data_IF_061566095053
#
_entry.id   IF_061566095053
#
_cell.length_a   1.000
_cell.length_b   1.000
_cell.length_c   1.000
_cell.angle_alpha   90.00
_cell.angle_beta   90.00
_cell.angle_gamma   90.00
#
_symmetry.space_group_name_H-M   'P 1'
#
loop_
_entity.id
_entity.type
_entity.pdbx_description
1 polymer ?
#
# COMPACT_ATOMS: atom_id res chain seq x y z
N UNK A 1 0.78 34.55 -12.31
CA UNK A 1 0.97 33.17 -11.24
C UNK A 1 2.07 32.84 -10.46
N UNK A 2 1.46 32.98 -9.44
CA UNK A 2 2.60 31.99 -8.68
C UNK A 2 2.64 31.29 -8.42
N UNK A 3 3.25 30.37 -8.54
CA UNK A 3 3.36 29.07 -8.43
C UNK A 3 3.71 28.22 -6.54
N UNK A 4 2.62 27.82 -6.06
CA UNK A 4 2.89 27.29 -5.22
C UNK A 4 4.14 26.18 -4.78
N UNK A 5 4.58 25.85 -5.27
CA UNK A 5 5.74 25.18 -4.97
C UNK A 5 6.66 25.25 -6.65
N UNK A 6 7.71 25.67 -6.40
CA UNK A 6 8.75 25.38 -7.17
C UNK A 6 9.01 23.87 -8.05
N UNK A 7 9.18 23.00 -7.37
CA UNK A 7 9.52 21.50 -7.33
C UNK A 7 8.44 20.74 -6.45
N UNK A 8 8.34 19.25 -7.36
CA UNK A 8 7.58 18.68 -6.73
C UNK A 8 8.46 17.60 -6.59
N UNK A 9 8.85 16.72 -5.68
CA UNK A 9 9.82 15.69 -5.85
C UNK A 9 8.59 14.40 -4.92
N UNK A 10 8.67 13.02 -5.65
CA UNK A 10 7.58 12.05 -5.51
C UNK A 10 8.64 11.17 -5.63
N UNK A 11 8.24 10.12 -4.67
CA UNK A 11 8.94 8.97 -3.98
C UNK A 11 8.20 7.93 -3.98
N UNK A 12 8.26 6.97 -4.83
CA UNK A 12 7.16 5.95 -4.24
C UNK A 12 8.34 4.56 -4.27
N UNK A 13 7.45 4.13 -3.22
CA UNK A 13 8.49 2.69 -2.03
C UNK A 13 7.35 1.70 -2.86
N UNK A 14 8.34 1.12 -3.35
CA UNK A 14 7.58 -0.27 -4.40
C UNK A 14 7.17 -1.51 -3.40
N UNK A 15 5.85 -1.75 -3.49
CA UNK A 15 5.48 -2.81 -2.48
C UNK A 15 5.54 -2.63 -1.19
N UNK A 16 5.26 -1.30 -0.66
CA UNK A 16 5.16 -1.04 0.58
C UNK A 16 3.92 -0.84 1.15
N UNK A 17 3.24 -2.11 0.88
CA UNK A 17 1.19 -1.63 1.07
C UNK A 17 1.29 -1.41 2.97
N UNK A 18 0.15 -0.69 3.00
CA UNK A 18 -0.22 -0.03 4.35
C UNK A 18 -1.53 -0.41 5.02
N UNK A 19 -1.70 -1.89 4.72
CA UNK A 19 -2.77 -3.30 5.02
C UNK A 19 -3.77 -2.79 3.73
N UNK A 20 -4.73 -3.76 3.94
CA UNK A 20 -5.73 -4.55 2.86
C UNK A 20 -6.33 -2.83 2.38
N UNK A 21 -6.74 -3.20 1.09
CA UNK A 21 -7.52 -2.28 0.37
C UNK A 21 -8.93 -3.02 0.10
N UNK A 22 -9.39 -1.74 0.18
CA UNK A 22 -11.55 -1.66 0.35
C UNK A 22 -11.77 -2.87 -0.30
N UNK A 23 -11.64 -3.54 -1.66
CA UNK A 23 -11.37 -4.62 -2.08
C UNK A 23 -10.81 -6.14 -1.86
N UNK A 24 -10.19 -6.05 -1.01
CA UNK A 24 -9.51 -7.10 -0.73
C UNK A 24 -10.15 -8.34 -1.01
N UNK A 25 -11.69 -8.22 -0.56
CA UNK A 25 -12.43 -9.45 -0.53
C UNK A 25 -13.02 -9.88 -1.81
N UNK A 26 -12.96 -8.95 -2.97
CA UNK A 26 -12.93 -9.42 -3.74
C UNK A 26 -11.54 -10.00 -4.91
N UNK A 27 -10.15 -10.46 -4.10
CA UNK A 27 -9.26 -10.97 -4.73
C UNK A 27 -8.62 -11.49 -4.12
N UNK A 28 -9.20 -12.22 -2.91
CA UNK A 28 -8.83 -13.34 -2.23
C UNK A 28 -7.74 -12.76 -1.44
N UNK A 29 -7.20 -11.54 -0.93
CA UNK A 29 -6.28 -10.79 -0.52
C UNK A 29 -6.76 -10.38 0.89
N UNK A 30 -7.56 -10.90 1.71
CA UNK A 30 -8.10 -10.41 3.00
C UNK A 30 -6.60 -10.68 4.16
N UNK A 31 -6.27 -10.21 4.68
CA UNK A 31 -5.33 -10.07 5.84
C UNK A 31 -3.83 -9.21 4.87
N UNK A 32 -3.77 -8.80 4.01
CA UNK A 32 -2.46 -8.37 3.03
C UNK A 32 -1.98 -7.21 3.92
N UNK A 33 -1.25 -6.97 4.98
CA UNK A 33 -0.60 -6.26 5.48
C UNK A 33 0.84 -6.26 5.19
N UNK A 34 1.47 -5.97 4.52
CA UNK A 34 3.34 -5.48 4.44
C UNK A 34 3.72 -5.34 5.38
N UNK A 35 3.48 -3.88 6.07
CA UNK A 35 3.93 -3.32 6.90
C UNK A 35 3.79 -3.59 7.97
N UNK A 36 2.61 -4.00 8.12
CA UNK A 36 2.17 -4.57 9.77
C UNK A 36 3.12 -5.65 10.04
N UNK A 37 2.90 -6.43 8.93
CA UNK A 37 3.74 -8.09 9.42
C UNK A 37 5.21 -7.88 9.12
N UNK A 38 5.47 -6.94 8.67
CA UNK A 38 6.72 -6.87 9.09
C UNK A 38 7.57 -6.39 10.01
N UNK A 39 6.57 -5.23 10.28
CA UNK A 39 6.87 -4.88 12.09
C UNK A 39 6.38 -5.98 12.92
N UNK A 40 5.81 -6.69 13.06
CA UNK A 40 5.41 -7.38 13.83
C UNK A 40 6.45 -8.83 13.62
N UNK A 41 7.08 -9.24 12.46
CA UNK A 41 8.34 -10.09 12.36
C UNK A 41 9.43 -9.47 12.43
N UNK A 42 9.58 -7.87 13.12
CA UNK A 42 10.92 -7.39 13.41
C UNK A 42 10.74 -6.98 14.95
N UNK A 43 9.74 -7.21 15.29
CA UNK A 43 9.51 -6.48 16.57
C UNK A 43 9.21 -5.35 16.99
N UNK A 44 9.02 -4.48 16.03
CA UNK A 44 8.71 -3.29 15.37
C UNK A 44 9.72 -2.67 14.25
N UNK A 45 9.19 -1.84 13.74
CA UNK A 45 9.62 -1.12 12.72
C UNK A 45 10.41 0.78 13.25
N UNK A 46 11.57 0.34 13.00
CA UNK A 46 12.40 1.55 13.64
C UNK A 46 12.65 2.89 12.36
N UNK A 47 11.56 3.50 12.05
CA UNK A 47 11.43 4.66 11.12
C UNK A 47 10.68 6.00 11.44
N UNK A 48 11.91 6.75 12.13
CA UNK A 48 11.64 7.75 13.00
C UNK A 48 10.99 9.11 12.29
N UNK A 49 11.55 9.36 10.95
CA UNK A 49 11.44 9.96 9.89
C UNK A 49 9.97 10.04 9.19
N UNK A 50 9.94 8.89 8.85
CA UNK A 50 8.23 8.62 8.64
C UNK A 50 7.36 8.46 9.91
N UNK A 51 7.30 8.02 10.80
CA UNK A 51 7.08 8.03 12.12
C UNK A 51 6.22 10.14 12.58
N UNK A 52 7.43 10.59 12.14
CA UNK A 52 7.07 12.13 12.26
C UNK A 52 6.14 12.91 11.02
N UNK A 53 6.44 12.15 10.11
CA UNK A 53 5.75 12.16 8.81
C UNK A 53 4.12 12.19 9.05
N UNK A 54 3.78 11.25 10.37
CA UNK A 54 2.56 10.59 10.16
C UNK A 54 2.24 9.01 9.40
N UNK A 55 2.89 8.73 9.09
CA UNK A 55 3.29 6.98 8.82
C UNK A 55 1.73 5.87 9.10
N UNK A 56 1.51 5.66 10.92
CA UNK A 56 0.62 5.02 11.15
C UNK A 56 -0.73 5.84 11.38
N UNK A 57 -0.49 7.24 11.16
CA UNK A 57 -1.95 7.87 11.29
C UNK A 57 -3.20 8.18 9.91
N UNK A 58 -2.32 7.20 8.59
CA UNK A 58 -2.80 6.74 7.50
C UNK A 58 -4.09 5.63 8.22
N UNK A 59 -3.89 4.96 9.25
CA UNK A 59 -4.26 3.46 9.37
C UNK A 59 -4.61 3.71 11.14
N UNK A 60 -5.17 4.35 11.75
CA UNK A 60 -5.52 4.66 13.21
C UNK A 60 -6.05 3.95 13.84
N UNK A 61 -6.63 2.84 13.57
CA UNK A 61 -7.52 1.76 14.48
C UNK A 61 -6.58 0.48 14.07
N UNK A 62 -5.37 0.62 13.59
CA UNK A 62 -4.35 -0.46 13.91
C UNK A 62 -3.17 0.17 13.56
N UNK A 63 -2.60 0.82 14.19
CA UNK A 63 -1.18 1.45 14.50
C UNK A 63 -0.31 0.50 13.96
N UNK A 64 1.14 0.98 13.35
CA UNK A 64 2.58 -0.63 13.27
C UNK A 64 2.90 -0.43 14.10
N UNK A 65 3.71 -1.54 14.57
CA UNK A 65 4.41 -1.77 15.58
C UNK A 65 5.48 -1.22 15.77
N UNK A 66 5.96 -0.63 16.54
CA UNK A 66 7.36 0.33 16.40
C UNK A 66 6.86 2.21 15.88
N UNK A 67 6.04 2.08 15.60
CA UNK A 67 5.34 3.49 14.56
C UNK A 67 4.39 3.95 15.31
N UNK A 68 4.34 4.90 16.26
CA UNK A 68 3.08 5.51 16.95
C UNK A 68 2.82 6.42 16.26
N UNK A 69 1.18 6.82 16.60
CA UNK A 69 0.14 7.37 16.05
C UNK A 69 1.07 9.15 16.11
N UNK A 70 1.50 9.91 15.47
CA UNK A 70 1.68 11.29 16.06
C UNK A 70 0.50 12.55 15.80
N UNK A 71 0.00 12.98 16.87
CA UNK A 71 -0.58 14.50 16.96
C UNK A 71 -0.77 15.51 16.76
N UNK A 72 0.54 15.45 16.39
CA UNK A 72 0.69 16.59 15.65
C UNK A 72 2.13 15.93 13.96
N UNK A 73 1.33 15.57 13.38
CA UNK A 73 2.18 15.18 12.01
C UNK A 73 3.07 16.30 11.11
N UNK A 74 3.91 15.99 10.84
CA UNK A 74 4.85 17.28 9.98
C UNK A 74 4.65 17.34 8.47
N UNK A 75 3.38 16.23 7.84
CA UNK A 75 2.98 16.31 6.82
C UNK A 75 1.87 15.80 6.43
N UNK A 76 0.79 16.22 5.76
CA UNK A 76 -0.54 15.51 5.38
C UNK A 76 -0.17 14.09 4.68
N UNK A 77 -1.20 13.44 5.24
CA UNK A 77 -0.94 11.66 5.09
C UNK A 77 -2.33 11.33 4.30
N UNK A 78 -2.45 10.04 3.25
CA UNK A 78 -3.97 9.55 3.36
C UNK A 78 -3.45 8.11 2.56
N UNK A 79 -4.46 7.51 2.18
CA UNK A 79 -4.26 5.85 1.48
C UNK A 79 -4.76 6.18 0.34
N UNK A 80 -4.35 5.60 -1.03
CA UNK A 80 -4.74 5.83 -2.33
C UNK A 80 -5.25 4.26 -2.29
N UNK A 81 -6.53 3.85 -3.18
CA UNK A 81 -6.67 2.67 -3.82
C UNK A 81 -6.78 3.35 -4.89
N UNK A 82 -6.33 1.72 -5.43
CA UNK A 82 -5.88 1.55 -6.71
C UNK A 82 -6.96 1.25 -7.36
N UNK A 83 -7.64 1.89 -8.38
CA UNK A 83 -9.10 1.24 -9.47
C UNK A 83 -8.56 0.91 -10.65
N UNK A 84 -7.50 -0.13 -10.61
CA UNK A 84 -6.90 -0.77 -12.03
C UNK A 84 -7.50 -2.56 -12.11
N UNK A 85 -8.44 -2.37 -12.78
CA UNK A 85 -8.97 -3.81 -13.19
C UNK A 85 -7.76 -4.08 -13.68
N UNK A 86 -6.63 -4.63 -13.01
CA UNK A 86 -5.81 -5.13 -14.02
C UNK A 86 -5.44 -7.15 -13.14
N UNK A 87 -6.49 -7.40 -14.28
CA UNK A 87 -6.39 -8.70 -14.65
C UNK A 87 -5.76 -8.33 -15.87
N UNK A 88 -4.02 -9.24 -15.70
CA UNK A 88 -3.52 -9.82 -16.59
C UNK A 88 -4.07 -11.03 -17.54
N UNK A 89 -5.20 -10.86 -18.17
CA UNK A 89 -5.44 -11.96 -18.96
C UNK A 89 -4.86 -11.74 -20.57
N UNK A 90 -3.49 -12.28 -19.82
CA UNK A 90 -2.88 -13.37 -20.85
C UNK A 90 -3.21 -14.32 -20.50
N UNK A 91 -3.90 -14.87 -20.72
CA UNK A 91 -4.85 -16.26 -21.13
C UNK A 91 -4.47 -16.17 -22.36
N UNK A 92 -2.89 -16.34 -23.53
CA UNK A 92 -2.88 -16.70 -24.60
C UNK A 92 -4.16 -17.60 -25.27
N UNK A 93 -4.58 -17.57 -26.58
CA UNK A 93 -4.95 -18.17 -27.13
C UNK A 93 -4.14 -19.42 -27.72
N UNK A 94 -4.11 -20.52 -27.07
CA UNK A 94 -3.44 -21.21 -27.40
C UNK A 94 -4.08 -22.76 -26.30
N UNK A 95 -4.90 -23.54 -27.78
CA UNK A 95 -4.89 -25.19 -27.57
C UNK A 95 -6.57 -25.28 -27.39
N UNK A 96 -6.70 -25.19 -28.74
CA UNK A 96 -7.10 -26.58 -29.35
C UNK A 96 -7.12 -26.68 -30.99
N UNK A 97 -6.08 -27.14 -31.22
CA UNK A 97 -6.08 -28.17 -32.61
C UNK A 97 -6.06 -29.52 -31.78
N UNK A 98 -7.15 -29.95 -32.35
CA UNK A 98 -7.56 -31.74 -32.11
C UNK A 98 -8.87 -32.23 -32.36
N UNK A 99 -8.67 -32.74 -33.54
CA UNK A 99 -9.46 -33.42 -33.52
C UNK A 99 -10.61 -34.72 -33.32
N UNK A 100 -11.32 -35.06 -33.01
CA UNK A 100 -12.23 -36.33 -32.77
C UNK A 100 -13.33 -36.87 -32.15
N UNK A 101 -14.27 -36.97 -33.24
CA UNK A 101 -15.66 -38.06 -32.33
C UNK A 101 -17.16 -37.35 -33.80
#
# INVERSE_FOLDING_TARGET
MTERFKRIHIIVLDSVGIGEATDAANYNDEGCDTLGHTAEAMNGLNVPNLTKLGLSNIRPERPIQGVPIQEQPLAYYTKMHEVSAGKDSMDGALGNDGASG
#
